data_IF_548669932256
#
_entry.id   IF_548669932256
#
_cell.length_a   1.000
_cell.length_b   1.000
_cell.length_c   1.000
_cell.angle_alpha   90.00
_cell.angle_beta   90.00
_cell.angle_gamma   90.00
#
_symmetry.space_group_name_H-M   'P 1'
#
loop_
_entity.id
_entity.type
_entity.pdbx_description
1 polymer ?
#
# COMPACT_ATOMS: atom_id res chain seq x y z
N UNK A 1 -8.19 -18.64 2.88
CA UNK A 1 -9.85 -17.61 2.85
C UNK A 1 -10.11 -17.57 1.54
N UNK A 2 -11.12 -16.98 1.89
CA UNK A 2 -12.55 -16.84 0.44
C UNK A 2 -12.61 -15.37 0.36
N UNK A 3 -12.58 -14.68 -0.93
CA UNK A 3 -12.89 -13.41 -1.60
C UNK A 3 -14.15 -13.57 -2.07
N UNK A 4 -14.44 -12.24 -0.89
CA UNK A 4 -16.10 -11.78 -1.50
C UNK A 4 -15.71 -10.60 -2.31
N UNK A 5 -16.90 -10.59 -3.58
CA UNK A 5 -16.67 -9.90 -4.31
C UNK A 5 -18.10 -8.86 -4.46
N UNK A 6 -18.74 -9.04 -3.02
CA UNK A 6 -19.36 -7.94 -3.42
C UNK A 6 -19.19 -6.53 -3.43
N UNK A 7 -19.80 -5.69 -4.31
CA UNK A 7 -19.61 -4.53 -4.31
C UNK A 7 -21.13 -3.46 -3.76
N UNK A 8 -21.29 -3.65 -2.27
CA UNK A 8 -22.56 -3.16 -2.03
C UNK A 8 -22.26 -2.88 -0.41
N UNK A 9 -22.86 -1.80 0.41
CA UNK A 9 -22.72 -1.75 1.53
C UNK A 9 -22.91 -2.72 2.28
N UNK A 10 -22.42 -2.85 3.42
CA UNK A 10 -22.43 -4.12 4.20
C UNK A 10 -22.19 -4.00 5.56
N UNK A 11 -23.28 -4.51 6.71
CA UNK A 11 -22.69 -4.28 8.12
C UNK A 11 -21.46 -4.48 8.31
N UNK A 12 -20.65 -4.18 9.40
CA UNK A 12 -19.59 -4.71 10.36
C UNK A 12 -19.74 -4.52 11.88
N UNK A 13 -20.36 -5.29 12.52
CA UNK A 13 -20.01 -4.90 13.74
C UNK A 13 -18.63 -5.21 14.21
N UNK A 14 -18.68 -3.96 14.41
CA UNK A 14 -17.25 -3.10 15.80
C UNK A 14 -17.60 -3.62 17.12
N UNK A 15 -18.16 -3.19 18.10
CA UNK A 15 -18.08 -3.74 19.21
C UNK A 15 -19.86 -3.88 19.49
N UNK A 16 -19.75 -5.47 19.23
CA UNK A 16 -21.03 -6.38 19.52
C UNK A 16 -22.07 -5.84 20.84
N UNK A 17 -20.71 -6.01 22.05
CA UNK A 17 -21.33 -5.70 23.11
C UNK A 17 -22.01 -4.24 23.70
N UNK A 18 -21.65 -3.55 23.07
CA UNK A 18 -22.22 -1.90 22.96
C UNK A 18 -22.88 -1.62 21.81
N UNK A 19 -23.38 -2.92 21.16
CA UNK A 19 -24.48 -2.55 20.05
C UNK A 19 -23.60 -1.66 18.91
N UNK A 20 -22.69 -1.16 18.74
CA UNK A 20 -21.73 -0.52 17.84
C UNK A 20 -21.66 -0.85 16.34
N UNK A 21 -22.17 -0.73 15.59
CA UNK A 21 -22.10 -1.14 13.95
C UNK A 21 -22.24 -0.27 12.97
N UNK A 22 -21.21 -0.50 12.22
CA UNK A 22 -21.44 0.30 10.83
C UNK A 22 -21.90 0.12 9.72
N UNK A 23 -22.42 0.54 8.49
CA UNK A 23 -23.08 0.22 7.21
C UNK A 23 -21.44 0.87 6.45
N UNK A 24 -20.74 0.42 5.87
CA UNK A 24 -19.83 0.44 4.87
C UNK A 24 -19.89 -0.29 4.04
N UNK A 25 -19.20 0.76 2.39
CA UNK A 25 -18.80 0.34 1.09
C UNK A 25 -17.62 -0.66 1.53
N UNK A 26 -17.40 -1.71 0.46
CA UNK A 26 -16.24 -2.58 0.86
C UNK A 26 -15.16 -1.20 -0.01
N UNK A 27 -13.55 -1.40 0.70
CA UNK A 27 -12.51 -0.65 0.29
C UNK A 27 -12.03 -1.26 -0.82
N UNK A 28 -12.41 -0.41 -2.09
CA UNK A 28 -11.97 -0.86 -3.72
C UNK A 28 -10.57 -0.27 -3.66
N UNK A 29 -9.85 -0.74 -4.71
CA UNK A 29 -8.88 -0.26 -4.99
C UNK A 29 -9.16 1.12 -5.36
N UNK A 30 -9.76 1.66 -5.99
CA UNK A 30 -10.23 3.16 -6.31
C UNK A 30 -10.02 3.69 -4.85
N UNK A 31 -10.73 3.32 -4.23
CA UNK A 31 -10.93 4.46 -2.55
C UNK A 31 -9.67 3.74 -2.01
N UNK A 32 -8.79 3.26 -2.03
CA UNK A 32 -7.48 3.18 -1.24
C UNK A 32 -6.32 3.81 -2.25
N UNK A 33 -6.61 4.23 -3.10
CA UNK A 33 -6.20 4.51 -4.04
C UNK A 33 -6.09 6.52 -4.13
N UNK A 34 -7.59 6.59 -3.97
CA UNK A 34 -7.95 8.22 -3.31
C UNK A 34 -7.51 8.82 -1.86
N UNK A 35 -7.37 7.64 -0.93
CA UNK A 35 -7.25 7.21 -0.05
C UNK A 35 -5.37 8.09 0.49
N UNK A 36 -4.66 7.24 -0.49
CA UNK A 36 -3.48 7.89 -0.17
C UNK A 36 -3.18 9.14 -1.18
N UNK A 37 -3.53 9.58 -1.96
CA UNK A 37 -3.81 10.97 -2.92
C UNK A 37 -4.21 12.08 -1.72
N UNK A 38 -4.83 11.70 -0.81
CA UNK A 38 -5.42 12.90 0.29
C UNK A 38 -4.69 13.75 0.60
N UNK A 39 -4.61 15.15 0.33
CA UNK A 39 -3.63 16.25 1.04
C UNK A 39 -3.36 15.62 2.12
N UNK A 40 -4.28 15.43 3.14
CA UNK A 40 -4.02 16.06 4.74
C UNK A 40 -2.76 14.71 5.16
N UNK A 41 -2.70 13.71 4.21
CA UNK A 41 -1.97 12.02 4.22
C UNK A 41 -0.38 12.92 3.67
N UNK A 42 -0.44 13.57 2.61
CA UNK A 42 0.69 13.85 2.22
C UNK A 42 1.29 15.07 2.79
N UNK A 43 0.74 16.69 3.06
CA UNK A 43 1.48 16.73 4.39
C UNK A 43 1.87 16.41 5.33
N UNK A 44 0.94 15.02 6.45
CA UNK A 44 1.35 14.75 7.52
C UNK A 44 2.75 14.18 6.84
N UNK A 45 2.99 13.11 5.53
CA UNK A 45 4.25 12.43 4.95
C UNK A 45 4.91 13.36 5.00
N UNK A 46 5.06 14.52 4.37
CA UNK A 46 5.93 15.73 4.41
C UNK A 46 6.65 16.48 5.95
N UNK A 47 5.94 16.36 6.94
CA UNK A 47 6.48 16.59 8.43
C UNK A 47 6.89 15.27 8.62
N UNK A 48 6.84 14.47 8.53
CA UNK A 48 7.51 13.47 9.44
C UNK A 48 8.18 12.84 8.41
N UNK A 49 9.10 13.04 7.08
CA UNK A 49 9.93 13.37 6.63
C UNK A 49 11.11 14.21 6.59
N UNK A 50 10.81 15.35 6.72
CA UNK A 50 11.46 16.57 7.62
C UNK A 50 12.01 16.39 8.99
N UNK A 51 10.73 15.11 9.71
CA UNK A 51 12.07 14.95 11.54
C UNK A 51 12.69 14.18 10.98
N UNK A 52 12.79 13.25 10.22
CA UNK A 52 13.65 12.25 9.69
C UNK A 52 15.13 12.63 8.99
N UNK A 53 14.99 14.12 9.06
CA UNK A 53 15.94 13.81 7.75
C UNK A 53 16.52 15.37 8.62
N UNK A 54 16.25 15.70 9.69
CA UNK A 54 16.73 16.15 11.06
C UNK A 54 17.33 15.67 12.11
N UNK A 55 16.67 14.26 11.67
CA UNK A 55 17.61 13.30 12.88
C UNK A 55 18.41 12.27 12.00
N UNK A 56 19.25 12.38 11.29
CA UNK A 56 20.66 11.91 10.93
C UNK A 56 20.22 10.20 10.63
N UNK A 57 19.06 10.35 9.14
CA UNK A 57 18.69 9.39 9.11
C UNK A 57 19.00 8.12 9.65
N UNK A 58 17.21 7.60 10.33
CA UNK A 58 17.09 5.90 10.40
C UNK A 58 15.37 6.30 11.29
N UNK A 59 14.71 5.34 10.46
CA UNK A 59 13.23 4.72 10.06
C UNK A 59 11.91 6.05 10.80
N UNK A 60 11.36 5.59 9.87
CA UNK A 60 10.06 6.73 10.84
C UNK A 60 10.15 6.45 11.94
N UNK A 61 9.58 6.90 13.17
CA UNK A 61 9.52 6.49 14.29
C UNK A 61 8.15 6.11 14.75
N UNK A 62 7.68 5.20 15.74
CA UNK A 62 6.58 4.33 15.46
C UNK A 62 5.25 5.85 15.99
N UNK A 63 5.66 6.72 16.01
CA UNK A 63 3.94 7.01 16.48
C UNK A 63 4.04 8.10 15.20
N UNK A 64 5.16 8.41 14.66
CA UNK A 64 4.54 8.95 13.71
C UNK A 64 4.04 7.91 12.27
N UNK A 65 4.68 6.97 12.41
CA UNK A 65 3.39 6.01 11.60
C UNK A 65 2.28 5.71 11.97
N UNK A 66 1.98 5.48 13.81
CA UNK A 66 0.86 5.66 13.76
C UNK A 66 -0.43 7.31 13.02
N UNK A 67 0.70 8.28 13.38
CA UNK A 67 -0.42 9.26 13.17
C UNK A 67 -0.67 9.09 11.39
N UNK A 68 0.14 8.91 10.44
CA UNK A 68 -0.02 8.17 9.23
C UNK A 68 -1.25 7.51 9.09
N UNK A 69 -1.01 6.15 9.50
CA UNK A 69 -2.14 5.59 9.95
C UNK A 69 -3.88 6.03 10.26
N UNK A 70 -3.69 6.96 11.20
CA UNK A 70 -4.93 7.34 11.41
C UNK A 70 -5.44 7.64 10.91
N UNK A 71 -4.45 8.83 10.02
CA UNK A 71 -5.28 10.10 8.90
C UNK A 71 -5.67 8.99 7.84
N UNK A 72 -4.79 8.20 7.12
CA UNK A 72 -5.61 7.26 6.13
C UNK A 72 -6.41 6.20 6.93
N UNK A 73 -6.76 5.85 8.27
CA UNK A 73 -8.28 5.30 8.43
C UNK A 73 -8.86 6.00 8.46
N UNK A 74 -8.89 7.54 8.64
CA UNK A 74 -10.03 8.82 8.57
C UNK A 74 -10.45 8.88 7.60
N UNK A 75 -9.68 9.06 6.47
CA UNK A 75 -9.87 9.43 4.81
C UNK A 75 -10.52 8.45 4.36
N UNK A 76 -10.47 6.87 4.16
CA UNK A 76 -11.17 5.85 4.14
C UNK A 76 -12.20 5.74 4.82
N UNK A 77 -12.71 5.94 5.95
CA UNK A 77 -13.68 6.04 6.52
C UNK A 77 -15.02 7.31 6.20
N UNK A 78 -14.04 8.09 5.88
CA UNK A 78 -15.09 9.23 5.61
C UNK A 78 -15.65 9.11 4.25
N UNK A 79 -14.90 7.99 3.52
CA UNK A 79 -15.52 7.70 2.13
C UNK A 79 -16.30 6.37 1.45
N UNK A 80 -16.06 5.72 3.17
CA UNK A 80 -16.80 4.22 2.95
C UNK A 80 -18.56 4.08 3.71
N UNK A 81 -18.45 5.38 4.84
CA UNK A 81 -18.93 4.72 5.50
C UNK A 81 -20.90 5.65 5.09
N UNK A 82 -21.42 4.70 5.08
CA UNK A 82 -22.69 5.16 5.06
C UNK A 82 -23.45 5.25 5.75
N UNK A 83 -23.64 4.35 7.02
CA UNK A 83 -24.60 4.80 8.02
C UNK A 83 -23.71 3.70 9.19
N UNK A 84 -25.03 4.08 10.42
CA UNK A 84 -24.42 3.46 11.60
C UNK A 84 -25.00 3.34 12.82
N UNK A 85 -25.40 2.32 13.50
CA UNK A 85 -25.81 2.20 15.07
C UNK A 85 -24.97 2.05 16.13
N UNK A 86 -25.33 2.44 16.96
CA UNK A 86 -24.66 2.74 18.58
C UNK A 86 -23.64 3.56 18.89
N UNK A 87 -24.04 4.69 17.54
CA UNK A 87 -23.43 5.71 17.90
C UNK A 87 -24.25 6.94 18.24
N UNK A 88 -23.90 7.53 19.32
CA UNK A 88 -25.12 8.71 19.80
C UNK A 88 -23.74 10.31 19.27
N UNK A 89 -25.03 11.11 19.39
CA UNK A 89 -24.65 12.31 19.70
C UNK A 89 -24.27 12.84 21.34
N UNK A 90 -23.83 14.11 21.27
CA UNK A 90 -23.75 14.59 22.83
C UNK A 90 -25.55 14.80 23.57
N UNK A 91 -26.38 14.61 22.69
CA UNK A 91 -27.85 14.68 22.91
C UNK A 91 -28.64 12.97 23.30
N UNK A 92 -27.71 12.27 23.28
CA UNK A 92 -27.80 10.85 23.15
C UNK A 92 -28.61 10.38 22.16
N UNK A 93 -29.03 10.91 20.88
CA UNK A 93 -29.77 10.54 19.93
C UNK A 93 -28.69 9.82 18.78
N UNK A 94 -28.91 9.21 17.72
CA UNK A 94 -28.24 8.97 16.65
C UNK A 94 -27.35 9.86 15.76
N UNK A 95 -26.28 9.61 16.07
CA UNK A 95 -25.25 10.57 15.53
C UNK A 95 -26.03 10.86 14.10
N UNK A 96 -25.31 11.65 13.53
CA UNK A 96 -25.21 11.91 12.05
C UNK A 96 -23.96 11.58 11.24
N UNK A 97 -23.69 10.66 9.84
CA UNK A 97 -22.56 10.11 9.82
C UNK A 97 -22.58 11.47 8.77
N UNK A 98 -21.55 12.49 9.27
CA UNK A 98 -20.58 13.08 8.72
C UNK A 98 -19.21 13.35 8.90
N UNK A 99 -18.47 14.15 8.28
CA UNK A 99 -17.11 14.14 9.08
C UNK A 99 -16.30 14.37 9.89
N UNK A 100 -17.13 15.04 10.55
CA UNK A 100 -16.91 15.92 12.02
C UNK A 100 -16.99 14.67 13.00
N UNK A 101 -18.79 13.49 12.87
CA UNK A 101 -19.02 12.54 13.56
C UNK A 101 -17.95 11.47 13.49
N UNK A 102 -17.49 11.03 11.92
CA UNK A 102 -16.81 10.03 11.77
C UNK A 102 -15.35 9.99 12.38
N UNK A 103 -14.93 11.16 12.41
CA UNK A 103 -13.19 11.90 12.89
C UNK A 103 -13.65 11.29 14.87
N UNK A 104 -14.73 12.35 15.15
CA UNK A 104 -14.99 11.80 16.53
C UNK A 104 -15.16 10.24 16.98
N UNK A 105 -15.95 9.74 16.30
CA UNK A 105 -15.82 8.33 16.23
C UNK A 105 -14.35 7.37 16.36
N UNK A 106 -13.35 8.04 15.32
CA UNK A 106 -12.25 7.49 14.96
C UNK A 106 -11.02 7.64 16.37
N UNK A 107 -11.82 8.78 17.19
CA UNK A 107 -10.64 9.84 18.07
C UNK A 107 -10.88 8.48 19.16
N UNK A 108 -12.43 8.07 19.42
CA UNK A 108 -12.43 6.77 20.77
C UNK A 108 -11.46 5.73 20.08
N UNK A 109 -10.72 5.19 21.56
CA UNK A 109 -9.31 4.22 20.85
C UNK A 109 -10.10 3.59 20.56
N UNK A 110 -10.88 2.27 21.53
CA UNK A 110 -12.01 0.97 21.06
C UNK A 110 -12.80 1.10 19.96
N UNK A 111 -13.17 2.19 19.45
CA UNK A 111 -13.35 2.80 18.07
C UNK A 111 -12.95 2.22 16.69
N UNK A 112 -11.60 2.88 16.65
CA UNK A 112 -10.70 3.26 16.10
C UNK A 112 -10.03 1.62 15.91
N UNK A 113 -9.83 0.60 17.01
CA UNK A 113 -9.46 -0.41 17.26
C UNK A 113 -10.10 -1.26 16.52
N UNK A 114 -11.20 -1.29 16.57
CA UNK A 114 -12.66 -2.07 16.26
C UNK A 114 -12.32 -1.92 14.88
N UNK A 115 -12.80 -0.75 14.30
CA UNK A 115 -12.55 -0.52 12.78
C UNK A 115 -11.27 -1.12 11.90
N UNK A 116 -10.02 -0.57 12.46
CA UNK A 116 -9.21 -1.48 12.11
C UNK A 116 -9.02 -2.99 11.51
N UNK A 117 -9.38 -3.88 12.93
CA UNK A 117 -9.26 -4.48 13.15
C UNK A 117 -10.69 -6.12 12.47
N UNK A 118 -11.67 -4.90 11.97
CA UNK A 118 -13.46 -5.51 12.06
C UNK A 118 -13.95 -5.06 10.35
N UNK A 119 -12.74 -4.16 9.70
CA UNK A 119 -13.25 -3.70 8.46
C UNK A 119 -11.94 -3.72 7.46
N UNK A 120 -10.98 -3.18 8.26
CA UNK A 120 -9.93 -2.61 7.31
C UNK A 120 -8.81 -3.64 7.10
N UNK A 121 -8.48 -4.05 7.90
CA UNK A 121 -7.97 -5.60 8.06
C UNK A 121 -8.36 -6.96 7.09
N UNK A 122 -9.56 -7.08 6.69
CA UNK A 122 -10.25 -7.86 5.81
C UNK A 122 -9.80 -7.14 4.42
N UNK A 123 -9.36 -5.90 3.66
CA UNK A 123 -9.16 -5.59 2.73
C UNK A 123 -7.11 -5.54 2.80
N UNK A 124 -6.73 -5.07 4.02
CA UNK A 124 -5.49 -5.59 4.17
C UNK A 124 -4.84 -6.55 3.91
N UNK A 125 -5.28 -7.64 4.51
CA UNK A 125 -4.81 -9.26 4.54
C UNK A 125 -4.65 -9.57 2.97
N UNK A 126 -5.78 -9.43 2.53
CA UNK A 126 -5.91 -9.69 1.04
C UNK A 126 -4.81 -9.52 0.32
N UNK A 127 -4.63 -7.96 0.35
CA UNK A 127 -3.33 -7.40 -0.40
C UNK A 127 -2.02 -7.87 -0.03
N UNK A 128 -1.86 -8.40 1.22
CA UNK A 128 -0.45 -9.11 2.03
C UNK A 128 -0.34 -10.45 1.22
N UNK A 129 -1.62 -11.05 1.35
CA UNK A 129 -1.53 -12.65 1.02
C UNK A 129 -1.12 -12.23 -0.80
N UNK A 130 -1.76 -11.57 -1.36
CA UNK A 130 -1.13 -10.86 -3.15
C UNK A 130 0.12 -10.80 -2.88
N UNK A 131 0.63 -9.90 -2.17
CA UNK A 131 1.79 -9.14 -2.12
C UNK A 131 3.03 -10.25 -1.56
N UNK A 132 2.70 -11.59 -0.93
CA UNK A 132 3.39 -12.45 -0.74
C UNK A 132 3.05 -13.55 -1.53
N UNK A 133 2.29 -13.67 -2.74
CA UNK A 133 2.23 -14.51 -3.46
C UNK A 133 2.89 -13.97 -4.84
N UNK A 134 3.34 -12.68 -5.08
CA UNK A 134 4.32 -11.89 -5.67
C UNK A 134 5.19 -12.09 -5.75
N UNK A 135 6.00 -12.28 -4.29
CA UNK A 135 7.54 -12.12 -3.79
C UNK A 135 7.82 -14.25 -3.92
N UNK A 136 6.84 -14.60 -4.49
CA UNK A 136 7.13 -16.34 -4.30
C UNK A 136 7.15 -16.54 -6.20
N UNK A 137 6.12 -15.51 -7.37
CA UNK A 137 6.14 -15.47 -8.40
C UNK A 137 7.92 -14.40 -8.94
N UNK A 138 7.91 -13.71 -8.01
CA UNK A 138 9.71 -12.96 -8.23
C UNK A 138 10.96 -13.57 -7.80
N UNK A 139 10.54 -15.09 -7.50
CA UNK A 139 11.59 -16.09 -7.47
C UNK A 139 12.10 -16.47 -8.57
N UNK A 140 11.30 -16.71 -9.35
CA UNK A 140 11.46 -17.73 -10.68
C UNK A 140 11.95 -16.26 -11.91
N UNK A 141 12.92 -15.27 -11.15
CA UNK A 141 13.51 -15.08 -12.35
C UNK A 141 14.99 -14.77 -11.80
N UNK A 142 15.48 -15.48 -11.20
CA UNK A 142 16.98 -16.11 -11.29
C UNK A 142 17.15 -17.32 -12.33
N UNK A 143 17.19 -16.98 -13.73
CA UNK A 143 17.57 -17.29 -14.62
C UNK A 143 19.23 -17.46 -14.33
N UNK A 144 19.58 -18.25 -13.71
CA UNK A 144 20.90 -18.13 -13.51
C UNK A 144 21.29 -19.02 -14.72
N UNK A 145 22.52 -18.09 -15.52
CA UNK A 145 23.06 -18.35 -16.86
C UNK A 145 23.88 -19.72 -16.75
N UNK A 146 22.96 -20.70 -16.93
CA UNK A 146 23.94 -21.90 -17.27
C UNK A 146 23.80 -21.74 -18.35
N UNK A 147 25.31 -21.62 -18.79
CA UNK A 147 26.20 -21.49 -20.17
C UNK A 147 25.47 -22.11 -21.28
N UNK A 148 24.99 -20.99 -21.78
CA UNK A 148 24.11 -21.26 -23.10
C UNK A 148 25.12 -22.15 -24.00
N UNK A 149 25.66 -23.74 -24.55
CA UNK A 149 26.37 -23.96 -24.90
C UNK A 149 26.54 -23.56 -26.04
N UNK A 150 27.11 -22.70 -26.81
CA UNK A 150 27.37 -21.78 -28.30
C UNK A 150 27.57 -23.39 -29.01
N UNK A 151 26.06 -23.33 -29.79
CA UNK A 151 25.77 -24.04 -30.66
C UNK A 151 26.41 -23.90 -32.30
N UNK A 152 27.14 -22.43 -32.59
CA UNK A 152 27.32 -22.35 -33.82
C UNK A 152 29.03 -23.33 -33.59
N UNK A 153 29.22 -23.45 -35.07
CA UNK A 153 30.19 -23.84 -35.61
C UNK A 153 31.60 -22.79 -35.89
N UNK A 154 32.39 -23.21 -34.58
CA UNK A 154 33.54 -22.26 -35.28
C UNK A 154 34.23 -21.67 -36.23
N UNK A 155 33.98 -20.58 -36.86
CA UNK A 155 33.74 -20.33 -38.78
C UNK A 155 35.65 -20.14 -38.41
N UNK A 156 36.00 -20.48 -39.78
CA UNK A 156 37.83 -20.77 -40.16
C UNK A 156 38.48 -19.59 -40.24
N UNK A 157 40.00 -19.91 -39.66
CA UNK A 157 40.22 -18.38 -39.04
C UNK A 157 40.59 -17.73 -41.06
N UNK A 158 40.15 -16.31 -40.28
CA UNK A 158 40.60 -14.93 -41.41
C UNK A 158 41.72 -15.02 -42.65
N UNK A 159 41.74 -14.72 -43.32
CA UNK A 159 42.55 -15.23 -44.87
C UNK A 159 43.69 -14.38 -44.21
N UNK A 160 45.19 -15.06 -44.81
CA UNK A 160 46.95 -14.07 -44.47
C UNK A 160 46.68 -12.94 -45.20
N UNK A 161 46.95 -12.11 -44.98
CA UNK A 161 46.92 -10.15 -45.44
C UNK A 161 48.28 -10.57 -46.17
N UNK A 162 48.28 -9.62 -47.38
CA UNK A 162 49.28 -9.39 -48.14
C UNK A 162 50.21 -8.48 -47.88
N UNK A 163 51.44 -8.57 -47.52
CA UNK A 163 52.82 -7.91 -47.16
C UNK A 163 52.69 -6.58 -48.30
N UNK A 164 52.41 -5.14 -47.32
CA UNK A 164 52.60 -3.95 -48.26
C UNK A 164 53.90 -3.46 -48.40
N UNK A 165 55.06 -3.76 -49.05
CA UNK A 165 56.28 -3.14 -49.64
C UNK A 165 56.37 -1.37 -48.92
N UNK A 166 57.15 -1.46 -48.53
CA UNK A 166 57.99 -0.23 -47.85
C UNK A 166 58.41 0.49 -48.51
N UNK A 167 58.18 1.59 -49.02
CA UNK A 167 58.55 2.71 -49.39
C UNK A 167 59.13 3.93 -48.78
N UNK A 168 60.29 3.95 -49.07
CA UNK A 168 61.71 5.28 -48.06
C UNK A 168 61.17 6.33 -48.57
N UNK A 169 60.94 7.06 -47.45
CA UNK A 169 60.92 8.37 -47.53
C UNK A 169 62.79 9.04 -46.91
N UNK A 170 62.98 9.62 -48.13
CA UNK A 170 64.42 10.30 -47.89
C UNK A 170 64.09 11.85 -47.33
N UNK A 171 65.52 12.22 -46.64
CA UNK A 171 65.45 13.41 -45.78
C UNK A 171 64.94 14.81 -47.28
#
# INVERSE_FOLDING_TARGET
MRLNLKNGPEWYDLIPGAGVRVLAEPATTAIMDAAKEDPRLATLAEDVASEVDDLEGTAIDPASATKLSRVLSLVIAEQVIVDWEGVEDAKGGKAPVTAEYIAAFLEHPAAADAWLIKYLNKFLTVQAEVAEEKKDSARSQTGTTGAARNTAKRAPRSAKTARAKKTTRKA
#
